data_IF_535072638638
#
_entry.id   IF_535072638638
#
_cell.length_a   1.000
_cell.length_b   1.000
_cell.length_c   1.000
_cell.angle_alpha   90.00
_cell.angle_beta   90.00
_cell.angle_gamma   90.00
#
_symmetry.space_group_name_H-M   'P 1'
#
loop_
_entity.id
_entity.type
_entity.pdbx_description
1 polymer ?
#
# COMPACT_ATOMS: atom_id res chain seq x y z
N UNK A 1 12.19 4.20 2.81
CA UNK A 1 12.38 2.32 2.63
C UNK A 1 13.73 2.49 1.22
N UNK A 2 13.32 2.67 0.56
CA UNK A 2 14.95 2.72 -0.93
C UNK A 2 16.10 2.85 0.02
N UNK A 3 16.52 4.28 0.22
CA UNK A 3 17.56 4.71 0.35
C UNK A 3 18.16 3.47 1.95
N UNK A 4 17.66 2.88 2.97
CA UNK A 4 18.13 2.33 3.75
C UNK A 4 17.72 0.96 3.83
N UNK A 5 17.33 0.37 2.54
CA UNK A 5 17.62 -0.92 2.17
C UNK A 5 16.89 -1.81 2.81
N UNK A 6 15.83 -1.57 3.44
CA UNK A 6 14.67 -2.25 3.47
C UNK A 6 13.58 -3.23 2.52
N UNK A 7 13.14 -3.99 3.16
CA UNK A 7 11.95 -4.72 2.24
C UNK A 7 10.63 -4.65 3.30
N UNK A 8 9.85 -4.30 2.88
CA UNK A 8 8.53 -3.39 3.58
C UNK A 8 7.58 -4.60 3.46
N UNK A 9 6.67 -5.21 3.57
CA UNK A 9 5.76 -5.63 2.99
C UNK A 9 4.42 -5.20 4.15
N UNK A 10 2.96 -5.64 4.19
CA UNK A 10 1.73 -5.33 4.93
C UNK A 10 0.65 -6.47 4.28
N UNK A 11 0.23 -6.95 5.33
CA UNK A 11 -0.74 -8.15 5.01
C UNK A 11 -2.08 -7.70 6.06
N UNK A 12 -3.36 -8.25 5.53
CA UNK A 12 -4.47 -8.26 6.25
C UNK A 12 -5.56 -9.36 6.56
N UNK A 13 -6.00 -9.31 7.76
CA UNK A 13 -7.45 -10.30 8.01
C UNK A 13 -6.64 -11.51 8.41
N UNK A 14 -5.32 -11.89 8.41
CA UNK A 14 -4.18 -13.27 9.13
C UNK A 14 -4.13 -13.35 10.46
N UNK A 15 -4.65 -12.13 11.25
CA UNK A 15 -4.11 -11.88 12.58
C UNK A 15 -5.42 -11.82 13.37
N UNK A 16 -5.85 -11.01 14.48
CA UNK A 16 -6.63 -10.64 15.53
C UNK A 16 -7.98 -9.98 15.32
N UNK A 17 -7.73 -9.07 13.46
CA UNK A 17 -8.11 -8.24 13.08
C UNK A 17 -9.75 -8.52 12.49
N UNK A 18 -10.99 -8.83 13.05
CA UNK A 18 -12.13 -9.11 12.38
C UNK A 18 -12.16 -8.49 11.02
N UNK A 19 -12.44 -9.36 9.85
CA UNK A 19 -12.58 -9.07 8.57
C UNK A 19 -13.88 -9.21 8.59
N UNK A 20 -14.16 -8.64 7.67
CA UNK A 20 -15.61 -8.50 6.80
C UNK A 20 -15.03 -8.09 5.39
N UNK A 21 -14.67 -9.86 4.98
CA UNK A 21 -14.78 -10.06 3.49
C UNK A 21 -15.04 -9.41 2.78
N UNK A 22 -16.95 -9.30 2.61
CA UNK A 22 -17.60 -8.43 1.62
C UNK A 22 -17.07 -6.86 1.62
N UNK A 23 -16.98 -5.92 2.68
CA UNK A 23 -16.56 -5.02 2.92
C UNK A 23 -14.91 -4.79 2.21
N UNK A 24 -14.07 -5.55 2.59
CA UNK A 24 -12.67 -5.49 2.05
C UNK A 24 -13.05 -6.12 0.52
N UNK A 25 -13.45 -6.76 -0.12
CA UNK A 25 -13.74 -6.90 -1.56
C UNK A 25 -14.21 -5.90 -1.82
N UNK A 26 -14.78 -4.36 -1.64
CA UNK A 26 -15.43 -3.87 -1.76
C UNK A 26 -14.53 -2.80 -2.31
N UNK A 27 -13.68 -2.69 -0.97
CA UNK A 27 -12.73 -1.64 -1.51
C UNK A 27 -11.51 -2.00 -2.18
N UNK A 28 -11.61 -3.17 -2.98
CA UNK A 28 -10.85 -3.92 -3.45
C UNK A 28 -9.31 -4.41 -3.03
N UNK A 29 -9.57 -4.74 -1.68
CA UNK A 29 -8.55 -5.38 -0.93
C UNK A 29 -8.90 -6.85 -1.05
N UNK A 30 -7.99 -7.64 -0.51
CA UNK A 30 -8.21 -9.30 -0.28
C UNK A 30 -7.73 -9.39 0.81
N UNK A 31 -8.60 -10.54 2.29
CA UNK A 31 -7.93 -10.73 3.38
C UNK A 31 -6.89 -11.73 2.69
N UNK A 32 -6.51 -12.06 3.91
CA UNK A 32 -5.07 -13.22 4.51
C UNK A 32 -4.31 -12.98 3.23
N UNK A 33 -4.19 -11.89 2.61
CA UNK A 33 -2.97 -11.62 1.78
C UNK A 33 -2.09 -10.59 2.00
N UNK A 34 -0.84 -11.20 1.22
CA UNK A 34 0.54 -10.19 1.05
C UNK A 34 0.35 -9.27 0.45
N UNK A 35 0.89 -7.71 0.60
CA UNK A 35 0.79 -6.67 -0.19
C UNK A 35 2.45 -6.01 -0.20
N UNK A 36 3.07 -5.75 -0.93
CA UNK A 36 4.16 -5.07 -0.83
C UNK A 36 4.51 -3.66 -0.82
N UNK A 37 5.08 -3.20 0.18
CA UNK A 37 4.80 -1.61 0.48
C UNK A 37 6.18 -0.89 -0.17
N UNK A 38 6.11 0.05 -1.09
CA UNK A 38 6.71 -0.12 -2.15
C UNK A 38 7.57 1.64 -2.32
N UNK A 39 6.32 2.79 -1.59
CA UNK A 39 7.24 3.74 -1.38
C UNK A 39 5.95 4.47 0.07
N UNK A 40 6.54 5.18 0.91
CA UNK A 40 5.89 6.16 1.52
C UNK A 40 6.25 7.43 1.85
N UNK A 41 4.93 8.44 1.20
CA UNK A 41 5.09 9.79 1.45
C UNK A 41 4.80 10.11 2.28
N UNK A 42 4.58 11.45 2.59
CA UNK A 42 4.41 12.44 3.73
C UNK A 42 4.60 13.83 2.78
N UNK A 43 3.19 14.29 2.16
CA UNK A 43 3.23 15.28 1.28
C UNK A 43 1.60 16.48 1.21
N UNK A 44 2.20 17.76 1.53
CA UNK A 44 1.44 18.32 2.07
C UNK A 44 0.47 18.05 3.26
N UNK A 45 0.67 17.34 4.15
CA UNK A 45 -0.26 17.30 5.52
C UNK A 45 -0.57 15.49 4.92
N UNK A 46 -0.33 15.05 4.24
CA UNK A 46 -1.02 13.84 3.21
C UNK A 46 0.12 12.73 3.68
N UNK A 47 -0.30 11.49 4.49
CA UNK A 47 0.52 10.32 4.84
C UNK A 47 0.18 9.14 3.99
N UNK A 48 1.08 9.03 2.55
CA UNK A 48 0.48 8.00 1.66
C UNK A 48 1.33 6.90 1.79
N UNK A 49 0.94 5.96 1.21
CA UNK A 49 1.81 4.67 0.86
C UNK A 49 1.20 3.96 0.00
N UNK A 50 2.34 3.70 -1.12
CA UNK A 50 2.14 3.04 -2.47
C UNK A 50 2.73 1.55 -1.88
N UNK A 51 1.40 0.75 -2.29
CA UNK A 51 1.35 -0.81 -2.01
C UNK A 51 0.89 -1.33 -3.52
N UNK A 52 1.77 -2.49 -3.23
CA UNK A 52 1.05 -3.49 -4.35
C UNK A 52 0.93 -5.04 -4.59
N UNK A 53 -0.31 -5.03 -4.94
CA UNK A 53 -0.80 -6.72 -4.99
C UNK A 53 -0.04 -7.18 -5.99
N UNK A 54 1.07 -8.86 -5.00
CA UNK A 54 1.48 -9.40 -6.38
C UNK A 54 0.44 -10.04 -7.47
N UNK A 55 -0.22 -9.56 -7.13
CA UNK A 55 -0.73 -10.93 -8.51
C UNK A 55 -1.93 -9.97 -9.77
N UNK A 56 -1.61 -8.23 -9.72
CA UNK A 56 -2.25 -7.39 -10.46
C UNK A 56 -3.45 -6.93 -10.18
N UNK A 57 -4.11 -7.53 -9.86
CA UNK A 57 -5.59 -7.73 -9.74
C UNK A 57 -6.11 -7.37 -8.29
N UNK A 58 -7.21 -6.61 -8.16
CA UNK A 58 -8.05 -6.27 -6.90
C UNK A 58 -6.88 -4.93 -6.57
N UNK A 59 -6.94 -3.59 -6.83
CA UNK A 59 -6.54 -2.60 -6.17
C UNK A 59 -7.41 -1.75 -5.56
N UNK A 60 -6.80 -0.90 -4.65
CA UNK A 60 -7.47 -0.38 -3.77
C UNK A 60 -8.72 1.03 -4.65
N UNK A 61 -10.05 0.67 -4.36
CA UNK A 61 -10.85 1.76 -4.59
C UNK A 61 -11.47 2.51 -3.64
N UNK A 62 -10.81 2.99 -2.86
CA UNK A 62 -11.08 3.68 -1.50
C UNK A 62 -10.32 5.19 -2.11
N UNK A 63 -9.95 6.33 -0.38
CA UNK A 63 -9.18 7.68 -0.71
C UNK A 63 -7.84 7.23 -1.00
N UNK A 64 -7.64 7.88 -2.42
CA UNK A 64 -6.57 7.94 -3.14
C UNK A 64 -5.98 6.62 -3.78
N UNK A 65 -7.04 6.01 -4.23
CA UNK A 65 -6.92 5.41 -5.31
C UNK A 65 -6.98 5.72 -7.02
N UNK A 66 -6.55 5.13 -7.92
CA UNK A 66 -6.39 5.77 -9.36
C UNK A 66 -7.30 7.08 -9.59
N UNK A 67 -8.85 6.49 -9.22
CA UNK A 67 -9.67 7.00 -9.85
C UNK A 67 -9.65 8.29 -8.26
N UNK A 68 -9.95 8.08 -7.68
CA UNK A 68 -9.73 9.07 -6.65
C UNK A 68 -10.31 10.74 -6.95
N UNK A 69 -10.63 11.31 -6.26
CA UNK A 69 -11.49 13.05 -6.86
C UNK A 69 -10.20 13.97 -5.64
N UNK A 70 -9.58 12.93 -4.71
CA UNK A 70 -8.58 13.78 -3.73
C UNK A 70 -7.48 14.22 -4.12
N UNK A 71 -7.07 13.50 -5.60
CA UNK A 71 -6.24 13.61 -6.23
C UNK A 71 -6.05 15.13 -7.10
N UNK A 72 -5.01 15.93 -6.75
CA UNK A 72 -5.07 17.34 -7.41
C UNK A 72 -3.94 17.08 -8.47
N UNK A 73 -3.95 17.81 -9.29
CA UNK A 73 -3.06 17.51 -10.69
C UNK A 73 -1.38 17.34 -10.33
N UNK A 74 -1.53 18.43 -9.45
CA UNK A 74 0.20 17.92 -8.73
C UNK A 74 0.77 16.83 -7.92
N UNK A 75 -0.56 16.41 -6.92
CA UNK A 75 -0.22 15.42 -6.48
C UNK A 75 0.16 14.42 -7.27
N UNK A 76 -0.54 14.19 -8.54
CA UNK A 76 -0.81 13.18 -9.91
C UNK A 76 0.40 13.10 -10.08
N UNK A 77 1.11 14.28 -10.63
CA UNK A 77 2.21 14.52 -11.05
C UNK A 77 3.54 13.91 -10.19
N UNK A 78 3.55 14.35 -9.16
CA UNK A 78 4.62 14.26 -8.12
C UNK A 78 4.42 12.76 -7.34
N UNK A 79 3.67 12.06 -7.75
CA UNK A 79 3.22 10.58 -6.80
C UNK A 79 3.02 9.46 -7.91
N UNK A 80 2.58 9.50 -8.97
CA UNK A 80 2.55 8.91 -10.37
C UNK A 80 2.48 9.44 -11.89
N UNK A 81 4.18 9.63 -11.46
CA UNK A 81 4.54 10.64 -12.97
C UNK A 81 4.20 10.19 -13.95
N UNK A 82 4.04 8.45 -14.12
CA UNK A 82 4.13 7.14 -14.77
C UNK A 82 2.96 6.66 -15.25
N UNK A 83 1.62 7.54 -14.13
CA UNK A 83 0.45 6.72 -13.67
C UNK A 83 0.32 5.42 -13.15
N UNK A 84 -1.00 4.67 -13.10
CA UNK A 84 -1.01 3.55 -12.38
C UNK A 84 -0.38 2.57 -13.22
N UNK A 85 0.07 1.88 -12.33
CA UNK A 85 1.25 0.29 -13.00
C UNK A 85 0.21 -0.53 -12.30
N UNK A 86 0.57 -1.91 -12.81
CA UNK A 86 -0.64 -3.33 -12.53
C UNK A 86 -0.41 -3.57 -11.34
N UNK A 87 -1.49 -3.81 -10.44
CA UNK A 87 -1.61 -4.01 -8.95
C UNK A 87 -1.21 -3.09 -7.85
N UNK A 88 -0.14 -2.01 -8.21
CA UNK A 88 -0.03 -0.88 -7.58
C UNK A 88 -0.92 0.29 -7.39
N UNK A 89 -1.54 0.98 -6.03
CA UNK A 89 -2.29 1.78 -5.50
C UNK A 89 -1.48 2.49 -4.55
N UNK A 90 -2.41 3.91 -4.34
CA UNK A 90 -2.12 4.74 -3.07
C UNK A 90 -3.20 4.38 -2.40
N UNK A 91 -2.56 4.67 -0.91
CA UNK A 91 -3.76 4.56 0.19
C UNK A 91 -3.17 5.55 1.28
N UNK A 92 -4.62 5.83 2.11
CA UNK A 92 -3.93 6.91 2.83
C UNK A 92 -3.18 5.88 4.17
N UNK A 93 -2.46 6.41 4.86
CA UNK A 93 -2.10 5.97 6.39
C UNK A 93 -2.91 5.86 7.11
N UNK A 94 -4.17 6.50 7.50
CA UNK A 94 -5.31 5.93 8.24
C UNK A 94 -6.38 4.79 7.92
N UNK A 95 -6.39 4.57 6.46
CA UNK A 95 -6.89 3.27 5.84
C UNK A 95 -6.00 2.32 5.78
N UNK A 96 -4.20 2.56 5.79
CA UNK A 96 -3.55 1.54 6.28
C UNK A 96 -3.96 0.96 7.51
N UNK A 97 -4.14 1.56 8.43
CA UNK A 97 -4.40 1.15 10.34
C UNK A 97 -5.19 0.67 10.55
N UNK A 98 -6.71 0.91 9.36
CA UNK A 98 -7.92 0.66 9.64
C UNK A 98 -7.95 -0.91 8.73
N UNK A 99 -7.42 -1.17 7.60
CA UNK A 99 -7.90 -2.16 6.97
C UNK A 99 -6.48 -3.68 6.93
N UNK A 100 -5.72 -2.94 7.72
CA UNK A 100 -4.28 -4.05 7.80
C UNK A 100 -3.71 -4.02 8.94
N UNK A 101 -3.23 -5.45 9.33
CA UNK A 101 -3.39 -5.73 10.69
C UNK A 101 -1.95 -5.77 11.06
N UNK A 102 -0.87 -6.24 9.79
CA UNK A 102 0.48 -6.53 9.80
C UNK A 102 1.19 -5.64 9.11
N UNK A 103 2.54 -4.90 9.67
CA UNK A 103 3.45 -4.54 8.62
C UNK A 103 4.98 -5.43 9.06
N UNK A 104 5.74 -6.10 7.96
CA UNK A 104 7.09 -6.79 8.20
C UNK A 104 7.82 -5.93 7.77
N UNK A 105 8.69 -5.83 8.35
CA UNK A 105 10.00 -5.18 7.91
C UNK A 105 11.12 -5.82 7.89
N UNK A 106 11.97 -6.21 6.56
CA UNK A 106 13.38 -6.80 6.97
C UNK A 106 14.25 -6.07 6.03
N UNK A 107 15.34 -5.95 6.95
CA UNK A 107 16.45 -5.38 6.83
C UNK A 107 17.29 -5.91 5.74
N UNK A 108 17.84 -5.15 4.54
CA UNK A 108 18.68 -6.01 3.70
C UNK A 108 20.22 -6.07 3.93
N UNK A 109 20.87 -6.68 4.58
CA UNK A 109 22.17 -6.56 4.50
C UNK A 109 23.13 -7.07 2.97
N UNK A 110 23.49 -5.86 2.75
CA UNK A 110 24.73 -6.43 1.95
C UNK A 110 25.52 -7.02 1.34
N UNK A 111 26.32 -7.61 2.83
CA UNK A 111 27.08 -8.60 2.83
C UNK A 111 26.93 -9.69 3.84
N UNK A 112 25.81 -10.14 3.67
CA UNK A 112 25.36 -11.63 4.54
C UNK A 112 26.21 -12.93 3.86
N UNK A 113 26.96 -13.20 4.96
CA UNK A 113 27.32 -14.99 4.56
C UNK A 113 27.05 -15.74 5.97
N UNK A 114 26.65 -17.08 4.92
CA UNK A 114 26.03 -17.95 6.22
C UNK A 114 26.73 -18.70 6.86
#
# INVERSE_FOLDING_TARGET
SRQAMFLMGASCGGGNMVVDEEEWKSKGLKARHAYSILDVRDVRGERLLQMRNPWGHFCWTGDWSDDSILWSPEMRDLLMPLGAADGTFWISYDDVLKYFDSIDICKVRSNYSE
#
